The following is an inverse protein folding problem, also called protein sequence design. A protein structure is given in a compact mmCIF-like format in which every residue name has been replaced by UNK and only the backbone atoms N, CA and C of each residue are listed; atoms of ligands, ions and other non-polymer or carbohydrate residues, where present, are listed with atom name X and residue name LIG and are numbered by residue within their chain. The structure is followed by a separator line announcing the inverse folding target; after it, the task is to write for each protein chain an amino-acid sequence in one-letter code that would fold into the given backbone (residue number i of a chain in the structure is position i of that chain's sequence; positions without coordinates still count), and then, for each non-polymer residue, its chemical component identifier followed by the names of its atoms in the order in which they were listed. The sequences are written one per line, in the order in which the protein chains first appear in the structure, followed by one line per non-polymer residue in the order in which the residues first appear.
data_IF_736600003102
#
_entry.id   IF_736600003102
#
_cell.length_a   1.000
_cell.length_b   1.000
_cell.length_c   1.000
_cell.angle_alpha   90.00
_cell.angle_beta   90.00
_cell.angle_gamma   90.00
#
_symmetry.space_group_name_H-M   'P 1'
#
loop_
_entity.id
_entity.type
_entity.pdbx_description
1 polymer ?
#
# COMPACT_ATOMS: atom_id res chain seq x y z
N UNK A 1 15.17 -2.34 28.64
CA UNK A 1 14.16 -1.40 28.09
C UNK A 1 14.30 -0.13 28.78
N UNK A 2 14.84 1.25 27.85
CA UNK A 2 14.86 2.50 28.49
C UNK A 2 13.51 2.79 29.24
N UNK A 3 13.29 3.50 29.17
CA UNK A 3 11.99 4.66 30.36
C UNK A 3 11.61 5.70 29.17
N UNK A 4 12.41 5.71 28.47
CA UNK A 4 12.30 6.76 27.58
C UNK A 4 11.89 6.08 25.57
N UNK A 5 12.66 4.52 25.43
CA UNK A 5 11.77 3.97 24.62
C UNK A 5 10.19 3.79 24.85
N UNK A 6 10.14 3.35 25.95
CA UNK A 6 8.38 2.98 26.77
C UNK A 6 7.39 4.32 26.32
N UNK A 7 8.19 4.92 26.74
CA UNK A 7 7.11 6.46 26.58
C UNK A 7 7.34 6.56 25.19
N UNK A 8 8.05 6.56 24.07
CA UNK A 8 8.18 6.84 22.38
C UNK A 8 7.21 5.37 22.38
N UNK A 9 6.91 4.36 22.35
CA UNK A 9 6.46 3.59 22.07
C UNK A 9 4.81 3.92 22.54
N UNK A 10 4.68 3.75 23.47
CA UNK A 10 3.46 4.28 24.40
C UNK A 10 2.53 5.60 23.06
N UNK A 11 3.44 6.50 22.66
CA UNK A 11 3.07 7.98 22.10
C UNK A 11 2.75 7.66 20.90
N UNK A 12 3.72 6.64 20.14
CA UNK A 12 3.27 6.47 18.80
C UNK A 12 2.32 5.59 18.68
N UNK A 13 1.90 4.04 19.57
CA UNK A 13 0.29 3.66 20.08
C UNK A 13 -0.77 4.74 19.74
N UNK A 14 -0.91 5.47 21.11
CA UNK A 14 -1.53 6.49 21.66
C UNK A 14 -1.66 7.57 20.08
N UNK A 15 -1.00 8.60 19.47
CA UNK A 15 -1.23 8.56 18.24
C UNK A 15 -1.78 8.21 16.82
N UNK A 16 -1.30 6.99 16.74
CA UNK A 16 -2.00 6.07 15.45
C UNK A 16 -3.51 5.31 16.16
N UNK A 17 -3.68 5.23 17.30
CA UNK A 17 -5.39 4.79 17.71
C UNK A 17 -6.10 6.01 17.50
N UNK A 18 -5.30 7.22 17.79
CA UNK A 18 -5.74 8.51 17.90
C UNK A 18 -6.29 8.74 16.19
N UNK A 19 -5.41 8.65 15.37
CA UNK A 19 -5.72 8.47 13.99
C UNK A 19 -7.04 7.96 13.12
N UNK A 20 -6.97 6.82 13.44
CA UNK A 20 -7.82 5.50 13.28
C UNK A 20 -8.81 5.92 13.53
N UNK A 21 -8.95 6.52 15.14
CA UNK A 21 -10.63 6.97 15.54
C UNK A 21 -11.11 7.97 14.48
N UNK A 22 -10.14 8.80 14.60
CA UNK A 22 -10.81 10.41 13.64
C UNK A 22 -11.30 9.94 12.02
N UNK A 23 -10.15 9.02 11.28
CA UNK A 23 -10.70 8.07 10.03
C UNK A 23 -11.67 7.63 10.02
N UNK A 24 -12.17 6.31 11.31
CA UNK A 24 -13.32 5.80 11.35
C UNK A 24 -15.15 6.36 11.93
N UNK A 25 -14.85 7.58 12.05
CA UNK A 25 -15.91 8.97 12.32
C UNK A 25 -15.80 9.45 11.19
N UNK A 26 -14.74 10.03 10.33
CA UNK A 26 -14.86 10.19 9.15
C UNK A 26 -15.66 9.59 8.22
N UNK A 27 -15.38 8.33 7.96
CA UNK A 27 -15.70 7.17 7.42
C UNK A 27 -17.25 7.38 7.90
N UNK A 28 -17.68 7.01 8.65
CA UNK A 28 -18.94 7.01 9.13
C UNK A 28 -20.03 8.33 8.70
N UNK A 29 -19.37 8.98 9.58
CA UNK A 29 -20.04 10.51 8.83
C UNK A 29 -19.81 10.90 7.21
N UNK A 30 -18.93 10.60 6.83
CA UNK A 30 -19.14 10.64 5.01
C UNK A 30 -20.12 9.81 4.37
N UNK A 31 -20.05 8.40 5.07
CA UNK A 31 -21.51 7.02 4.22
C UNK A 31 -22.77 8.11 4.95
N UNK A 32 -23.04 8.43 6.49
CA UNK A 32 -24.28 8.96 6.56
C UNK A 32 -24.64 10.27 5.38
N UNK A 33 -24.07 11.52 5.60
CA UNK A 33 -23.74 12.29 4.82
C UNK A 33 -23.83 12.18 3.45
N UNK A 34 -23.11 11.31 2.68
CA UNK A 34 -23.19 10.70 1.48
C UNK A 34 -24.90 9.99 1.12
N UNK A 35 -25.21 9.17 2.04
CA UNK A 35 -26.34 8.25 1.47
C UNK A 35 -28.02 9.37 1.89
N UNK A 36 -27.64 10.50 2.88
CA UNK A 36 -28.73 11.27 3.15
C UNK A 36 -28.58 12.14 2.18
N UNK A 37 -27.29 13.22 1.30
CA UNK A 37 -27.65 13.74 0.02
C UNK A 37 -28.40 12.77 -1.10
N UNK A 38 -27.92 11.61 -1.11
CA UNK A 38 -28.77 10.16 -2.40
C UNK A 38 -30.29 10.38 -2.27
N UNK A 39 -30.47 10.34 -0.91
CA UNK A 39 -31.75 10.29 -0.76
C UNK A 39 -32.64 11.56 -0.70
N UNK A 40 -32.08 12.89 -0.47
CA UNK A 40 -32.33 13.99 -0.88
C UNK A 40 -32.50 14.59 -2.27
N UNK A 41 -31.58 13.79 -3.30
CA UNK A 41 -31.57 13.80 -4.91
C UNK A 41 -32.47 12.90 -5.20
N UNK A 42 -32.89 11.49 -4.86
CA UNK A 42 -33.76 10.78 -5.07
C UNK A 42 -34.96 11.78 -4.68
N UNK A 43 -35.17 12.20 -4.26
CA UNK A 43 -36.87 12.80 -3.64
C UNK A 43 -36.82 14.42 -4.36
N UNK A 44 -35.75 14.40 -4.44
CA UNK A 44 -35.99 16.37 -5.52
C UNK A 44 -36.11 15.80 -6.52
N UNK A 45 -35.48 14.64 -7.46
CA UNK A 45 -36.08 14.20 -8.43
C UNK A 45 -37.02 13.71 -8.71
N UNK A 46 -37.80 12.92 -7.84
CA UNK A 46 -39.22 12.54 -7.80
C UNK A 46 -40.35 13.52 -7.84
N UNK A 47 -39.82 14.50 -6.88
CA UNK A 47 -40.96 16.09 -7.17
C UNK A 47 -40.88 16.82 -7.70
N UNK A 48 -39.87 16.50 -8.92
CA UNK A 48 -40.08 17.62 -10.12
C UNK A 48 -39.24 19.00 -9.93
N UNK A 49 -38.17 18.86 -8.89
CA UNK A 49 -37.60 19.88 -8.11
C UNK A 49 -36.17 19.99 -8.48
N UNK A 50 -35.90 19.24 -9.55
CA UNK A 50 -33.85 18.60 -9.94
C UNK A 50 -32.98 20.35 -10.29
N UNK A 51 -34.26 21.11 -10.55
CA UNK A 51 -33.24 22.70 -10.14
C UNK A 51 -32.56 22.59 -9.32
N UNK A 52 -33.20 22.42 -7.98
CA UNK A 52 -32.57 22.59 -6.48
C UNK A 52 -31.35 21.69 -6.10
N UNK A 53 -31.41 20.26 -6.60
CA UNK A 53 -30.41 19.07 -6.54
C UNK A 53 -29.20 19.89 -7.40
N UNK A 54 -29.86 20.31 -8.92
CA UNK A 54 -28.47 20.64 -9.54
C UNK A 54 -27.58 22.08 -9.37
N UNK A 55 -28.62 22.91 -8.22
CA UNK A 55 -27.95 23.83 -7.83
C UNK A 55 -26.49 23.27 -6.40
N UNK A 56 -27.55 22.62 -5.83
CA UNK A 56 -26.53 21.48 -5.00
C UNK A 56 -25.40 21.12 -5.15
N UNK A 57 -25.49 20.32 -6.56
CA UNK A 57 -24.55 19.75 -6.94
C UNK A 57 -23.60 20.61 -7.48
N UNK A 58 -23.73 21.80 -8.19
CA UNK A 58 -22.83 22.79 -8.91
C UNK A 58 -22.22 23.33 -7.19
N UNK A 59 -22.83 23.70 -6.39
CA UNK A 59 -22.17 24.41 -5.27
C UNK A 59 -21.16 23.23 -4.56
N UNK A 60 -21.49 21.77 -3.84
CA UNK A 60 -20.43 20.82 -3.67
C UNK A 60 -20.25 19.97 -4.22
N UNK A 61 -20.78 19.48 -5.61
CA UNK A 61 -20.02 17.69 -6.04
C UNK A 61 -19.73 17.66 -7.27
N UNK A 62 -19.99 18.88 -7.93
CA UNK A 62 -19.74 19.09 -9.72
C UNK A 62 -18.21 18.93 -9.86
N UNK A 63 -17.90 18.28 -10.59
CA UNK A 63 -16.12 17.76 -10.94
C UNK A 63 -16.53 19.17 -12.03
N UNK A 64 -15.32 20.34 -11.83
CA UNK A 64 -15.38 21.89 -11.89
C UNK A 64 -14.15 21.52 -13.17
N UNK A 65 -14.20 20.28 -14.10
CA UNK A 65 -12.93 20.28 -14.71
C UNK A 65 -13.96 19.67 -16.50
N UNK A 66 -15.21 19.37 -16.05
CA UNK A 66 -15.96 19.00 -17.02
C UNK A 66 -17.21 19.98 -17.78
N UNK A 67 -16.93 19.90 -19.13
CA UNK A 67 -17.24 20.93 -19.93
C UNK A 67 -18.58 21.31 -19.39
N UNK A 68 -18.77 22.53 -19.61
CA UNK A 68 -20.26 23.15 -19.21
C UNK A 68 -20.37 23.28 -17.71
N UNK A 69 -18.83 23.24 -16.48
CA UNK A 69 -19.20 23.78 -14.93
C UNK A 69 -18.73 24.79 -14.65
N UNK A 70 -18.21 25.53 -15.99
CA UNK A 70 -17.89 26.83 -15.81
C UNK A 70 -17.99 28.23 -14.60
N UNK A 71 -19.45 27.46 -13.70
CA UNK A 71 -19.80 28.12 -12.97
C UNK A 71 -20.30 27.68 -11.63
N UNK A 72 -19.95 26.29 -11.96
CA UNK A 72 -19.91 25.16 -10.82
C UNK A 72 -18.43 25.60 -9.74
N UNK A 73 -18.97 25.78 -8.04
CA UNK A 73 -18.09 25.71 -7.30
C UNK A 73 -17.09 24.50 -6.85
N UNK A 74 -18.17 23.08 -6.81
CA UNK A 74 -16.99 22.00 -6.87
C UNK A 74 -16.72 21.57 -5.46
N UNK A 75 -17.25 22.01 -3.86
CA UNK A 75 -16.24 22.39 -3.17
C UNK A 75 -15.96 21.35 -2.69
N UNK A 76 -16.66 19.94 -2.71
CA UNK A 76 -15.96 18.48 -2.09
C UNK A 76 -15.45 17.84 -3.18
N UNK A 77 -15.63 18.35 -4.93
CA UNK A 77 -14.78 18.00 -5.55
C UNK A 77 -13.15 18.79 -5.62
N UNK A 78 -13.44 19.95 -4.91
CA UNK A 78 -11.90 20.29 -5.29
C UNK A 78 -10.87 19.87 -3.68
N UNK A 79 -11.60 19.83 -2.75
CA UNK A 79 -10.98 19.31 -1.56
C UNK A 79 -10.59 17.94 -1.78
N UNK A 80 -11.52 17.19 -2.66
CA UNK A 80 -10.51 15.64 -2.45
C UNK A 80 -9.77 15.63 -3.64
N UNK A 81 -9.54 16.46 -4.75
CA UNK A 81 -9.03 16.65 -5.53
C UNK A 81 -7.43 17.14 -5.07
N UNK A 82 -7.54 18.21 -4.05
CA UNK A 82 -6.42 18.35 -3.83
C UNK A 82 -6.08 17.47 -2.55
N UNK A 83 -6.62 16.58 -2.16
CA UNK A 83 -5.95 15.61 -1.02
C UNK A 83 -5.05 14.58 -2.29
N UNK A 84 -6.06 14.08 -2.80
CA UNK A 84 -5.21 13.15 -4.26
C UNK A 84 -4.15 13.89 -4.40
N UNK A 85 -4.17 15.25 -4.91
CA UNK A 85 -2.49 15.49 -5.51
C UNK A 85 -1.53 15.49 -4.63
N UNK A 86 -1.95 15.83 -3.14
CA UNK A 86 -0.87 16.02 -2.70
C UNK A 86 -0.40 14.79 -2.16
N UNK A 87 -0.94 13.27 -2.01
CA UNK A 87 -0.63 12.65 -2.31
C UNK A 87 0.44 11.51 -3.79
N UNK A 88 -0.14 12.32 -4.46
CA UNK A 88 0.64 12.02 -5.40
C UNK A 88 1.74 12.73 -6.21
N UNK A 89 1.88 14.00 -5.30
CA UNK A 89 3.00 14.44 -5.38
C UNK A 89 4.67 14.25 -4.46
N UNK A 90 4.06 13.17 -3.68
CA UNK A 90 5.13 12.55 -3.46
C UNK A 90 6.00 10.98 -3.58
N UNK A 91 4.83 10.46 -4.56
CA UNK A 91 5.06 9.15 -5.31
C UNK A 91 7.00 9.36 -5.74
N UNK A 92 6.88 9.97 -6.94
CA UNK A 92 8.35 9.67 -7.41
C UNK A 92 9.14 10.09 -6.38
N UNK A 93 9.83 10.86 -6.01
CA UNK A 93 10.51 10.79 -4.76
C UNK A 93 10.74 10.19 -3.56
N UNK A 94 9.48 9.61 -3.60
CA UNK A 94 9.53 8.47 -2.17
C UNK A 94 10.09 7.16 -3.04
N UNK A 95 9.23 7.00 -3.96
CA UNK A 95 10.11 5.41 -4.89
C UNK A 95 11.34 5.63 -4.48
N UNK A 96 11.62 6.57 -5.66
CA UNK A 96 13.21 6.67 -6.04
C UNK A 96 14.12 6.24 -4.82
N UNK A 97 13.98 7.25 -3.91
CA UNK A 97 15.05 7.44 -2.68
C UNK A 97 14.56 5.83 -1.95
N UNK A 98 13.17 5.69 -1.83
CA UNK A 98 13.40 4.13 -1.01
C UNK A 98 13.93 3.34 -1.37
N UNK A 99 13.39 3.01 -2.59
CA UNK A 99 13.90 1.61 -3.42
C UNK A 99 15.91 2.03 -3.33
N UNK A 100 16.29 3.06 -4.15
CA UNK A 100 17.53 3.68 -3.81
C UNK A 100 18.68 3.13 -2.83
N UNK A 101 17.78 3.65 -1.74
CA UNK A 101 18.55 3.43 -0.35
C UNK A 101 18.55 1.41 -0.03
N UNK A 102 17.33 1.16 -0.32
CA UNK A 102 16.98 -0.25 0.10
C UNK A 102 18.01 -1.35 -0.68
N UNK A 103 18.33 -0.79 -1.97
CA UNK A 103 18.73 -1.69 -2.77
C UNK A 103 20.68 -1.29 -2.35
N UNK A 104 21.04 -0.21 -2.23
CA UNK A 104 22.03 0.49 -2.30
C UNK A 104 22.70 0.14 -0.59
N UNK A 105 21.64 -0.11 0.63
CA UNK A 105 21.83 -1.21 1.68
C UNK A 105 22.27 -2.21 1.78
N UNK A 106 22.03 -3.25 0.77
CA UNK A 106 22.77 -4.74 0.69
C UNK A 106 24.53 -4.86 0.83
N UNK A 107 24.65 -5.34 1.72
CA UNK A 107 26.59 -5.44 2.27
C UNK A 107 27.15 -6.43 1.27
N UNK A 108 28.62 -6.25 0.79
CA UNK A 108 29.46 -6.88 -0.13
C UNK A 108 29.78 -7.30 0.54
N UNK A 109 30.15 -7.56 1.65
CA UNK A 109 31.35 -9.02 2.20
C UNK A 109 30.70 -10.23 1.93
N UNK A 110 31.46 -11.16 1.97
CA UNK A 110 31.62 -12.50 1.75
C UNK A 110 30.57 -13.15 2.81
N UNK A 111 30.15 -13.14 4.14
CA UNK A 111 29.74 -13.60 5.00
C UNK A 111 28.33 -12.76 5.03
N UNK A 112 28.28 -11.10 4.99
CA UNK A 112 26.62 -10.34 4.91
C UNK A 112 26.02 -10.88 3.59
N UNK A 113 27.17 -10.85 1.94
CA UNK A 113 26.87 -11.04 0.85
C UNK A 113 25.65 -12.84 0.83
N UNK A 114 25.99 -13.54 1.92
CA UNK A 114 25.29 -15.06 1.99
C UNK A 114 23.56 -14.68 2.73
N UNK A 115 24.65 -14.09 3.59
CA UNK A 115 23.21 -13.84 4.33
C UNK A 115 22.16 -12.86 3.95
N UNK A 116 22.57 -11.88 3.17
CA UNK A 116 21.76 -11.04 2.27
C UNK A 116 20.94 -11.76 1.09
N UNK A 117 21.79 -12.57 0.37
CA UNK A 117 21.15 -13.63 -0.62
C UNK A 117 19.87 -14.08 0.19
N UNK A 118 20.19 -14.67 1.23
CA UNK A 118 19.04 -15.57 1.75
C UNK A 118 17.84 -15.15 2.59
N UNK A 119 18.37 -13.55 2.62
CA UNK A 119 17.54 -13.28 3.36
C UNK A 119 16.32 -12.41 1.85
N UNK A 120 16.91 -12.07 0.96
CA UNK A 120 16.44 -11.71 -0.25
C UNK A 120 15.83 -12.95 -1.03
N UNK A 121 16.29 -14.09 -0.68
CA UNK A 121 15.58 -15.14 -1.37
C UNK A 121 14.11 -15.71 -0.31
N UNK A 122 14.38 -15.54 0.82
CA UNK A 122 13.27 -15.74 1.55
C UNK A 122 12.01 -14.70 1.19
N UNK A 123 12.13 -13.19 1.14
CA UNK A 123 11.52 -12.23 1.40
C UNK A 123 10.58 -12.33 -0.17
N UNK A 124 11.74 -12.97 -1.40
CA UNK A 124 10.55 -12.99 -2.52
C UNK A 124 10.09 -14.01 -2.72
N UNK A 125 10.18 -15.28 -1.76
CA UNK A 125 9.50 -16.24 -1.88
C UNK A 125 7.76 -16.35 -1.10
N UNK A 126 8.04 -15.02 -0.49
CA UNK A 126 6.85 -14.71 0.23
C UNK A 126 6.12 -13.72 -0.61
N UNK A 127 6.79 -13.08 -0.91
CA UNK A 127 6.32 -11.70 -1.82
C UNK A 127 5.57 -12.55 -3.45
N UNK A 128 5.92 -13.92 -3.83
CA UNK A 128 5.62 -14.37 -4.51
C UNK A 128 4.36 -14.88 -4.43
N UNK A 129 4.44 -15.88 -2.93
CA UNK A 129 3.38 -16.67 -2.71
C UNK A 129 2.52 -15.67 -2.15
N UNK A 130 2.61 -14.31 -2.06
CA UNK A 130 1.49 -13.24 -1.73
C UNK A 130 0.54 -13.28 -2.60
N UNK A 131 1.33 -12.64 -3.73
CA UNK A 131 1.11 -11.92 -5.10
C UNK A 131 -0.15 -13.19 -5.81
N UNK A 132 1.18 -14.71 -5.65
CA UNK A 132 -0.12 -15.54 -6.68
C UNK A 132 -1.63 -15.77 -5.68
N UNK A 133 -1.10 -15.66 -4.45
CA UNK A 133 -2.49 -15.38 -3.88
C UNK A 133 -3.67 -14.53 -4.14
N UNK A 134 -3.05 -13.20 -3.72
CA UNK A 134 -3.88 -12.06 -4.40
C UNK A 134 -4.24 -12.11 -5.38
N UNK A 135 -3.18 -12.02 -6.96
CA UNK A 135 -3.94 -12.48 -7.86
C UNK A 135 -4.76 -13.54 -8.54
N UNK A 136 -4.83 -14.75 -8.13
CA UNK A 136 -6.12 -15.96 -7.73
C UNK A 136 -7.04 -15.64 -7.45
N UNK A 137 -7.15 -15.08 -6.34
CA UNK A 137 -8.53 -15.11 -5.16
C UNK A 137 -8.97 -13.15 -6.52
N UNK A 138 -8.32 -12.21 -6.31
CA UNK A 138 -8.69 -11.12 -6.85
C UNK A 138 -9.25 -11.23 -8.20
N UNK A 139 -8.28 -12.15 -9.00
CA UNK A 139 -9.14 -12.33 -10.73
C UNK A 139 -10.44 -13.50 -10.45
N UNK A 140 -10.06 -14.43 -9.54
CA UNK A 140 -11.65 -15.16 -9.46
C UNK A 140 -12.82 -14.38 -9.08
N UNK A 141 -12.76 -13.35 -8.22
CA UNK A 141 -13.46 -12.56 -7.45
C UNK A 141 -14.09 -11.83 -9.02
N UNK A 142 -13.25 -11.09 -9.31
CA UNK A 142 -13.77 -10.50 -10.51
C UNK A 142 -14.47 -11.17 -12.10
N UNK A 143 -13.56 -12.29 -11.97
CA UNK A 143 -14.88 -13.21 -12.85
C UNK A 143 -15.82 -13.58 -12.51
N UNK A 144 -16.20 -13.89 -11.60
CA UNK A 144 -17.68 -13.52 -10.86
C UNK A 144 -18.60 -12.46 -11.17
N UNK A 145 -17.91 -11.37 -11.50
CA UNK A 145 -18.51 -9.87 -11.94
C UNK A 145 -18.87 -9.41 -10.18
N UNK A 146 -17.94 -9.84 -9.47
CA UNK A 146 -18.32 -8.78 -8.33
C UNK A 146 -18.11 -8.11 -7.62
N UNK A 147 -16.68 -7.60 -8.31
CA UNK A 147 -16.17 -6.20 -8.69
C UNK A 147 -16.76 -4.71 -9.97
N UNK A 148 -17.65 -5.96 -10.37
CA UNK A 148 -18.55 -4.69 -11.36
C UNK A 148 -19.46 -3.64 -10.59
N UNK A 149 -19.20 -2.33 -11.10
CA UNK A 149 -20.09 -1.65 -10.54
C UNK A 149 -20.96 -1.10 -11.77
N UNK A 150 -21.66 -1.12 -12.01
CA UNK A 150 -22.41 -0.67 -13.12
C UNK A 150 -23.17 0.98 -12.81
N UNK A 151 -22.20 1.82 -13.85
CA UNK A 151 -23.01 3.54 -13.16
C UNK A 151 -23.59 4.29 -14.45
N UNK A 152 -24.46 4.34 -14.38
CA UNK A 152 -25.59 4.95 -15.15
C UNK A 152 -24.69 6.69 -15.13
N UNK A 153 -24.42 7.08 -17.01
CA UNK A 153 -24.11 8.22 -16.98
C UNK A 153 -22.27 8.28 -17.04
N UNK A 154 -21.49 7.14 -16.22
CA UNK A 154 -20.26 7.44 -17.20
C UNK A 154 -20.10 6.36 -18.41
N UNK A 155 -19.75 7.14 -19.04
CA UNK A 155 -19.20 6.57 -20.61
C UNK A 155 -18.04 5.42 -20.28
N UNK A 156 -18.95 3.86 -20.32
CA UNK A 156 -18.36 3.08 -20.40
C UNK A 156 -16.77 2.97 -21.28
N UNK A 157 -15.50 2.70 -20.19
CA UNK A 157 -14.38 2.87 -21.60
C UNK A 157 -14.35 1.92 -22.51
N UNK A 158 -14.38 2.58 -23.27
CA UNK A 158 -14.44 1.74 -25.09
C UNK A 158 -13.40 0.49 -24.72
N UNK A 159 -13.69 -0.46 -24.52
CA UNK A 159 -12.27 -1.72 -24.22
C UNK A 159 -11.14 -0.82 -24.54
N UNK A 160 -10.57 -0.23 -24.11
CA UNK A 160 -9.25 0.25 -24.63
C UNK A 160 -8.61 -1.14 -25.22
N UNK A 161 -8.44 -1.81 -26.18
CA UNK A 161 -8.29 -2.81 -26.73
C UNK A 161 -6.39 -2.33 -26.35
N UNK A 162 -6.28 -3.46 -25.03
CA UNK A 162 -4.69 -3.22 -24.35
C UNK A 162 -4.16 -2.80 -25.42
N UNK A 163 -3.15 -1.69 -25.05
CA UNK A 163 -1.65 -1.68 -25.71
C UNK A 163 -0.75 -2.98 -25.52
N UNK A 164 -0.16 -3.10 -25.91
CA UNK A 164 0.51 -4.76 -25.95
C UNK A 164 1.08 -4.77 -24.56
N UNK A 165 0.75 -5.71 -23.82
CA UNK A 165 1.61 -5.89 -22.60
C UNK A 165 2.90 -5.78 -22.14
N UNK A 166 3.36 -6.02 -23.55
CA UNK A 166 5.11 -5.90 -23.49
C UNK A 166 5.09 -3.84 -23.87
N UNK A 167 4.38 -3.54 -23.92
CA UNK A 167 5.21 -2.01 -23.70
C UNK A 167 5.06 -1.59 -22.47
N UNK A 168 4.84 -1.69 -21.67
CA UNK A 168 5.44 -1.73 -20.19
C UNK A 168 6.93 -2.03 -20.22
N UNK A 169 7.17 -3.12 -20.91
CA UNK A 169 8.90 -3.60 -20.79
C UNK A 169 9.25 -2.63 -21.14
N UNK A 170 8.95 -2.48 -22.34
CA UNK A 170 9.49 -1.19 -23.86
C UNK A 170 9.76 0.17 -22.56
N UNK A 171 8.88 0.55 -21.55
CA UNK A 171 8.86 2.16 -20.84
C UNK A 171 9.33 2.00 -20.29
N UNK A 172 9.75 0.44 -19.13
CA UNK A 172 10.93 0.72 -17.81
C UNK A 172 12.56 1.05 -18.37
N UNK A 173 12.95 1.37 -19.07
CA UNK A 173 13.70 1.93 -19.61
C UNK A 173 13.91 3.43 -20.11
N UNK A 174 13.99 4.62 -19.02
CA UNK A 174 13.28 5.69 -19.55
C UNK A 174 14.73 6.29 -20.78
N UNK A 175 14.33 6.64 -21.63
CA UNK A 175 15.54 7.84 -22.70
C UNK A 175 15.75 8.88 -21.71
N UNK A 176 14.92 9.20 -21.12
CA UNK A 176 15.74 10.57 -20.28
C UNK A 176 15.13 10.55 -18.97
N UNK A 177 15.95 11.02 -18.17
CA UNK A 177 15.96 11.07 -16.96
C UNK A 177 15.06 12.34 -16.01
N UNK A 178 14.62 13.35 -17.07
CA UNK A 178 13.74 14.41 -16.27
C UNK A 178 12.73 14.09 -16.51
N UNK A 179 12.04 13.15 -18.17
CA UNK A 179 11.11 13.00 -18.51
C UNK A 179 10.72 11.79 -17.18
N UNK A 180 11.42 10.53 -17.08
CA UNK A 180 11.20 9.69 -15.74
C UNK A 180 10.67 10.02 -14.26
N UNK A 181 11.21 11.43 -13.86
CA UNK A 181 11.05 12.22 -13.13
C UNK A 181 9.84 12.86 -12.97
N UNK A 182 9.32 13.36 -14.17
CA UNK A 182 7.86 14.66 -14.65
C UNK A 182 6.66 14.18 -14.47
N UNK A 183 6.51 13.29 -14.38
CA UNK A 183 5.34 12.56 -14.31
C UNK A 183 4.93 10.79 -14.02
N UNK A 184 4.01 10.94 -12.89
CA UNK A 184 3.45 9.74 -12.45
C UNK A 184 3.15 8.25 -13.20
N UNK A 185 2.73 8.70 -14.07
CA UNK A 185 2.96 7.17 -15.37
C UNK A 185 4.22 6.74 -15.82
N UNK A 186 5.68 7.67 -15.46
CA UNK A 186 6.86 7.50 -15.64
C UNK A 186 7.58 6.69 -14.27
N UNK A 187 6.99 6.13 -13.17
CA UNK A 187 6.61 5.61 -12.33
C UNK A 187 8.22 4.60 -12.21
N UNK A 188 7.26 3.14 -13.17
CA UNK A 188 8.38 2.11 -13.56
C UNK A 188 9.42 2.61 -14.23
N UNK A 189 9.71 4.03 -14.57
CA UNK A 189 10.68 4.40 -15.10
C UNK A 189 11.79 4.74 -14.02
N UNK A 190 10.87 5.69 -13.03
CA UNK A 190 11.91 6.03 -11.88
C UNK A 190 11.91 4.92 -10.89
N UNK A 191 11.20 3.65 -10.58
CA UNK A 191 11.79 2.69 -10.33
C UNK A 191 13.06 2.02 -10.61
N UNK A 192 13.65 1.50 -12.27
CA UNK A 192 14.51 1.38 -13.18
C UNK A 192 15.60 1.58 -12.62
N UNK A 193 15.21 4.04 -12.55
CA UNK A 193 16.48 4.00 -12.03
C UNK A 193 16.95 3.87 -10.50
N UNK A 194 16.19 4.28 -9.85
CA UNK A 194 16.33 3.53 -8.26
C UNK A 194 17.12 2.33 -8.14
N UNK A 195 16.91 1.40 -9.04
CA UNK A 195 17.41 0.30 -8.75
C UNK A 195 18.83 0.58 -9.35
N UNK A 196 19.23 1.19 -10.52
CA UNK A 196 20.30 1.42 -11.46
C UNK A 196 21.29 2.36 -10.36
N UNK A 197 20.51 3.65 -9.59
CA UNK A 197 21.68 3.91 -8.63
C UNK A 197 21.87 3.13 -7.50
N UNK A 198 21.15 2.46 -7.06
CA UNK A 198 21.48 1.72 -6.00
C UNK A 198 22.15 0.35 -6.03
N UNK A 199 22.20 -0.39 -7.13
CA UNK A 199 23.44 -1.35 -7.60
C UNK A 199 24.39 -0.16 -7.75
N UNK A 200 24.49 0.73 -8.36
CA UNK A 200 25.82 1.44 -8.71
C UNK A 200 26.49 2.01 -7.56
N UNK A 201 25.84 2.48 -6.16
CA UNK A 201 26.09 2.86 -4.93
C UNK A 201 26.51 1.50 -4.44
N UNK A 202 26.69 0.55 -4.79
CA UNK A 202 27.19 -0.70 -4.06
C UNK A 202 28.34 -0.81 -4.29
N UNK A 203 28.49 -0.82 -6.09
CA UNK A 203 29.82 -1.14 -6.78
C UNK A 203 30.69 -0.48 -6.45
N UNK A 204 30.55 1.52 -6.26
CA UNK A 204 31.48 2.17 -6.14
C UNK A 204 31.92 1.84 -4.31
N UNK A 205 31.09 1.13 -3.55
CA UNK A 205 31.57 1.01 -1.86
C UNK A 205 30.81 2.50 -1.36
N UNK A 206 30.57 1.89 0.00
CA UNK A 206 29.86 3.51 0.88
C UNK A 206 31.03 4.85 1.06
N UNK A 207 31.80 4.22 1.16
CA UNK A 207 33.20 5.14 1.43
C UNK A 207 33.10 6.29 0.39
N UNK A 208 32.73 6.29 -1.28
CA UNK A 208 32.53 6.90 -2.29
C UNK A 208 30.87 7.38 -2.28
N UNK A 209 29.50 6.50 -2.05
CA UNK A 209 28.85 7.09 -1.82
C UNK A 209 28.22 7.57 -0.62
N UNK A 210 28.84 7.75 0.50
CA UNK A 210 28.11 8.46 1.61
C UNK A 210 27.52 9.68 1.55
N UNK A 211 27.42 10.71 0.88
CA UNK A 211 26.79 12.03 0.73
C UNK A 211 25.61 11.73 0.03
N UNK A 212 26.38 10.82 -1.52
CA UNK A 212 24.22 10.59 -2.00
C UNK A 212 23.49 9.52 -0.88
N UNK A 213 23.91 8.66 -0.09
CA UNK A 213 23.44 8.29 0.28
C UNK A 213 22.56 8.45 1.78
N UNK A 214 23.17 10.09 2.22
CA UNK A 214 23.36 10.57 2.86
C UNK A 214 21.87 11.75 2.33
N UNK A 215 22.35 11.95 1.00
CA UNK A 215 21.33 12.72 0.96
C UNK A 215 19.63 12.39 0.45
N UNK A 216 20.05 11.00 -0.15
CA UNK A 216 18.30 10.44 -0.86
C UNK A 216 17.84 9.89 0.57
N UNK A 217 18.37 9.84 1.96
CA UNK A 217 18.09 9.53 3.48
C UNK A 217 17.49 10.65 3.93
N UNK A 218 18.11 11.88 3.52
CA UNK A 218 17.14 13.05 3.73
C UNK A 218 16.06 13.44 3.29
N UNK A 219 16.50 13.56 1.83
CA UNK A 219 15.42 13.64 1.15
C UNK A 219 13.82 12.89 1.14
N UNK A 220 14.37 11.38 1.56
CA UNK A 220 12.91 10.53 2.27
C UNK A 220 12.72 11.45 3.19
N UNK A 221 13.25 11.40 4.14
CA UNK A 221 12.59 11.72 5.49
C UNK A 221 11.83 13.01 5.48
N UNK A 222 12.35 14.16 4.45
CA UNK A 222 11.56 15.04 4.52
C UNK A 222 10.12 14.49 3.60
N UNK A 223 10.14 13.73 2.59
CA UNK A 223 9.03 13.46 2.31
C UNK A 223 7.84 13.10 2.88
N UNK A 224 8.48 11.43 3.57
CA UNK A 224 8.02 11.16 4.81
C UNK A 224 7.01 12.05 5.93
N UNK A 225 7.92 12.77 6.21
CA UNK A 225 7.17 14.38 6.97
C UNK A 225 6.35 15.09 6.24
N UNK A 226 6.23 15.12 4.90
CA UNK A 226 5.49 15.94 4.50
C UNK A 226 4.04 14.94 4.11
N UNK A 227 3.97 13.61 4.03
CA UNK A 227 2.91 12.57 3.41
C UNK A 227 2.46 12.14 5.01
N UNK A 228 3.36 12.55 5.93
CA UNK A 228 2.50 12.17 7.41
C UNK A 228 1.53 13.49 7.89
N UNK A 229 2.31 14.19 7.75
CA UNK A 229 1.11 16.02 7.72
C UNK A 229 0.27 15.45 6.71
N UNK A 230 0.05 15.27 5.54
CA UNK A 230 -0.81 14.76 4.55
C UNK A 230 -2.33 14.31 5.53
N UNK A 231 -1.63 13.03 5.77
CA UNK A 231 -1.99 12.13 5.94
C UNK A 231 -2.90 11.80 7.74
N UNK A 232 -2.03 12.62 8.38
CA UNK A 232 -2.92 12.79 9.74
C UNK A 232 -3.69 14.10 9.91
N UNK A 233 -3.57 14.92 9.04
CA UNK A 233 -4.41 16.46 9.46
C UNK A 233 -5.18 16.71 8.21
N UNK A 234 -5.23 15.83 6.93
CA UNK A 234 -5.91 16.37 5.65
C UNK A 234 -6.89 15.13 5.50
N UNK A 235 -6.35 13.79 5.81
CA UNK A 235 -6.94 12.57 5.12
C UNK A 235 -8.42 12.17 6.05
N UNK A 236 -8.57 12.43 7.58
CA UNK A 236 -9.84 12.04 7.78
C UNK A 236 -10.63 13.50 6.97
N UNK A 237 -10.61 14.55 6.95
CA UNK A 237 -11.49 15.38 6.30
C UNK A 237 -11.91 15.22 5.03
N UNK A 238 -10.41 14.77 4.01
CA UNK A 238 -10.93 14.27 2.73
C UNK A 238 -11.86 13.03 2.58
N UNK A 239 -11.32 11.86 3.33
CA UNK A 239 -12.35 10.46 3.41
C UNK A 239 -13.69 10.94 3.54
N UNK A 240 -13.90 11.86 4.91
CA UNK A 240 -15.66 12.65 4.70
C UNK A 240 -16.28 13.07 3.81
N UNK A 241 -15.32 14.06 2.97
CA UNK A 241 -16.30 14.93 1.63
C UNK A 241 -15.62 13.98 0.58
N UNK A 242 -14.76 12.81 0.47
CA UNK A 242 -14.85 11.88 -0.48
C UNK A 242 -16.15 11.23 -0.68
N UNK A 243 -16.20 10.80 0.25
CA UNK A 243 -17.12 9.55 -0.02
C UNK A 243 -18.78 10.04 0.63
N UNK A 244 -18.79 11.28 1.42
CA UNK A 244 -19.87 11.96 0.79
C UNK A 244 -20.60 12.46 -0.83
N UNK A 245 -19.32 12.90 -1.28
CA UNK A 245 -19.20 13.07 -2.83
C UNK A 245 -19.65 12.16 -3.46
N UNK A 246 -19.11 10.60 -3.63
CA UNK A 246 -19.37 9.46 -4.21
C UNK A 246 -20.89 8.93 -4.00
N UNK A 247 -21.31 8.91 -3.04
CA UNK A 247 -22.94 8.61 -2.22
C UNK A 247 -23.79 9.33 -2.90
N UNK A 248 -23.62 10.83 -2.76
CA UNK A 248 -24.67 11.72 -3.31
C UNK A 248 -24.61 11.63 -4.85
N UNK A 249 -23.31 11.48 -5.56
CA UNK A 249 -23.93 11.38 -7.12
C UNK A 249 -23.82 10.11 -7.49
N UNK A 250 -23.38 8.92 -7.27
CA UNK A 250 -23.51 7.61 -7.42
C UNK A 250 -23.89 6.22 -6.64
N UNK A 251 -24.66 7.27 -5.93
CA UNK A 251 -25.42 6.33 -4.57
C UNK A 251 -24.71 5.09 -4.49
N UNK A 252 -25.82 3.99 -4.22
CA UNK A 252 -25.14 2.67 -3.05
C UNK A 252 -24.30 1.77 -4.73
N UNK A 253 -24.57 1.72 -5.49
CA UNK A 253 -23.93 0.58 -6.35
C UNK A 253 -22.56 0.61 -6.26
N UNK A 254 -21.60 1.77 -5.75
CA UNK A 254 -20.31 1.09 -5.29
C UNK A 254 -20.03 0.26 -4.16
N UNK A 255 -21.17 0.47 -2.89
CA UNK A 255 -20.98 -0.15 -1.76
C UNK A 255 -20.45 -1.45 -1.65
N UNK A 256 -21.17 -2.57 -2.41
CA UNK A 256 -21.24 -3.71 -2.62
C UNK A 256 -19.87 -4.05 -3.09
N UNK A 257 -19.52 -3.95 -3.92
CA UNK A 257 -18.20 -4.17 -4.79
C UNK A 257 -16.91 -3.35 -3.21
N UNK A 258 -17.09 -2.55 -3.03
CA UNK A 258 -16.40 -2.02 -2.31
C UNK A 258 -16.18 -2.74 -0.84
N UNK A 259 -17.19 -3.39 -0.31
CA UNK A 259 -17.69 -4.43 0.95
C UNK A 259 -16.83 -5.41 -0.03
N UNK A 260 -16.95 -6.34 -0.91
CA UNK A 260 -16.46 -7.54 -1.49
C UNK A 260 -14.75 -7.06 -1.25
N UNK A 261 -14.99 -6.20 -2.28
CA UNK A 261 -13.38 -5.88 -1.90
C UNK A 261 -12.45 -5.92 -0.13
N UNK A 262 -13.20 -5.80 0.43
CA UNK A 262 -12.80 -5.36 1.71
C UNK A 262 -12.70 -6.67 2.64
N UNK A 263 -13.57 -7.67 2.63
CA UNK A 263 -13.80 -8.68 2.89
C UNK A 263 -12.96 -9.64 2.07
N UNK A 264 -12.74 -9.56 0.93
CA UNK A 264 -11.65 -10.83 0.24
C UNK A 264 -10.36 -10.09 0.82
N UNK A 265 -10.32 -9.03 0.78
CA UNK A 265 -8.54 -8.25 1.33
C UNK A 265 -8.57 -8.75 2.75
N UNK A 266 -9.12 -8.61 3.65
CA UNK A 266 -8.95 -8.80 4.83
C UNK A 266 -8.86 -10.32 5.23
N UNK A 267 -9.75 -10.90 4.58
CA UNK A 267 -9.15 -12.85 4.65
C UNK A 267 -8.09 -13.22 3.70
N UNK A 268 -7.70 -12.65 2.68
CA UNK A 268 -6.25 -13.30 2.43
C UNK A 268 -5.60 -12.59 3.18
N UNK A 269 -5.33 -11.57 4.05
CA UNK A 269 -4.01 -11.03 4.77
C UNK A 269 -4.35 -11.60 6.00
N UNK A 270 -5.60 -12.35 6.54
CA UNK A 270 -5.56 -13.11 8.09
C UNK A 270 -5.12 -14.40 7.81
N UNK A 271 -5.46 -15.18 6.01
CA UNK A 271 -5.13 -16.31 5.37
C UNK A 271 -3.43 -16.36 5.42
N UNK A 272 -2.84 -15.33 4.78
CA UNK A 272 -1.21 -14.84 4.98
C UNK A 272 -1.05 -15.80 6.30
N UNK A 273 -1.11 -14.49 7.21
CA UNK A 273 -0.80 -13.88 8.28
C UNK A 273 -0.82 -15.71 9.41
N UNK A 274 -2.33 -16.24 9.61
CA UNK A 274 -2.74 -17.22 9.91
C UNK A 274 -1.99 -18.77 9.61
N UNK A 275 -2.06 -19.00 8.51
CA UNK A 275 -1.45 -20.09 7.46
C UNK A 275 -0.60 -20.04 6.67
N UNK A 276 -0.16 -19.00 5.86
CA UNK A 276 1.19 -19.31 4.79
C UNK A 276 2.14 -18.59 5.78
N UNK A 277 2.57 -18.05 6.44
CA UNK A 277 3.61 -17.68 7.47
C UNK A 277 3.83 -18.42 7.91
N UNK A 278 3.23 -19.00 9.27
CA UNK A 278 3.62 -20.76 9.99
C UNK A 278 3.83 -21.71 8.98
N UNK A 279 3.04 -21.64 8.15
CA UNK A 279 3.58 -23.04 7.15
C UNK A 279 5.34 -22.95 6.72
N UNK A 280 5.18 -21.47 6.46
CA UNK A 280 6.77 -21.08 5.72
C UNK A 280 7.50 -21.09 6.85
N UNK A 281 7.36 -21.03 8.12
CA UNK A 281 7.93 -21.38 9.39
C UNK A 281 8.41 -22.79 9.57
N UNK A 282 7.06 -23.16 9.50
CA UNK A 282 7.31 -25.09 9.70
C UNK A 282 8.12 -25.76 8.84
N UNK A 283 8.52 -25.15 7.37
CA UNK A 283 9.13 -25.70 6.35
C UNK A 283 10.53 -25.05 6.23
N UNK A 284 10.32 -24.23 6.29
CA UNK A 284 11.76 -23.57 6.25
C UNK A 284 12.40 -23.33 7.05
N UNK A 285 12.09 -23.27 8.46
CA UNK A 285 13.00 -23.26 9.95
C UNK A 285 12.47 -25.08 10.58
N UNK A 286 11.58 -25.47 10.12
CA UNK A 286 11.96 -26.64 10.99
C UNK A 286 11.05 -26.51 12.27
N UNK A 287 10.46 -25.24 12.55
CA UNK A 287 9.86 -25.10 13.90
C UNK A 287 8.12 -24.91 13.81
N UNK A 288 7.66 -24.86 15.77
CA UNK A 288 6.73 -25.49 15.50
C UNK A 288 5.49 -23.93 14.87
N UNK A 289 5.22 -24.25 14.06
CA UNK A 289 4.08 -23.18 14.09
C UNK A 289 3.20 -22.12 14.74
N UNK A 290 2.37 -23.05 15.91
CA UNK A 290 1.69 -22.92 16.71
C UNK A 290 2.90 -21.65 17.94
N UNK A 291 4.05 -22.20 18.15
CA UNK A 291 4.81 -21.68 19.13
C UNK A 291 4.61 -19.86 18.70
N UNK A 292 5.39 -20.55 16.75
CA UNK A 292 5.72 -19.02 16.34
C UNK A 292 4.05 -17.99 16.28
N UNK A 293 3.25 -18.21 15.86
CA UNK A 293 1.96 -17.69 16.17
C UNK A 293 1.30 -17.09 17.72
N UNK A 294 1.54 -18.09 18.84
CA UNK A 294 1.88 -17.35 20.08
C UNK A 294 2.88 -16.12 20.59
N UNK A 295 4.28 -16.26 20.04
CA UNK A 295 5.05 -15.21 20.54
C UNK A 295 4.90 -14.13 19.77
N UNK A 296 4.70 -14.05 18.63
CA UNK A 296 4.85 -12.95 17.61
C UNK A 296 3.41 -12.41 17.31
N UNK A 297 2.50 -12.93 18.44
CA UNK A 297 1.03 -12.21 18.53
C UNK A 297 1.15 -10.36 18.71
N UNK A 298 1.70 -10.14 19.86
CA UNK A 298 2.58 -9.21 20.54
C UNK A 298 2.99 -8.13 19.34
N UNK A 299 3.68 -8.25 18.42
CA UNK A 299 4.41 -7.76 17.22
C UNK A 299 3.61 -7.16 16.01
N UNK A 300 2.50 -8.81 16.01
CA UNK A 300 1.19 -8.58 14.88
C UNK A 300 0.34 -7.39 15.44
N UNK A 301 0.04 -7.22 17.02
CA UNK A 301 -0.78 -6.30 17.53
C UNK A 301 -0.61 -5.07 17.78
N UNK A 302 0.87 -5.00 18.22
CA UNK A 302 1.30 -3.36 17.84
C UNK A 302 1.60 -2.62 16.41
N UNK A 303 2.17 -3.61 15.22
CA UNK A 303 2.29 -3.66 13.90
C UNK A 303 0.55 -2.58 13.75
N UNK A 304 -0.66 -3.29 13.83
CA UNK A 304 -1.34 -3.00 13.49
C UNK A 304 -2.36 -2.10 14.42
N UNK A 305 -1.52 -1.69 15.77
CA UNK A 305 -1.86 -0.34 16.11
C UNK A 305 -1.09 0.96 15.99
N UNK A 306 -0.26 0.54 15.57
CA UNK A 306 0.97 1.82 15.04
C UNK A 306 0.84 2.11 13.72
N UNK A 307 0.35 0.95 12.86
CA UNK A 307 0.54 0.91 11.27
C UNK A 307 1.61 1.38 10.54
N UNK A 308 2.65 1.40 11.34
CA UNK A 308 4.29 1.50 10.89
C UNK A 308 4.73 0.58 11.17
N UNK A 309 5.65 0.00 10.14
CA UNK A 309 6.94 -1.01 10.42
C UNK A 309 8.23 -0.55 11.30
N UNK A 310 8.81 0.43 10.91
CA UNK A 310 9.51 1.53 11.53
C UNK A 310 9.67 1.97 13.05
N UNK A 311 7.80 2.02 13.53
CA UNK A 311 7.86 2.34 14.56
C UNK A 311 7.81 0.54 15.54
N UNK A 312 7.10 -0.86 14.94
CA UNK A 312 7.44 -1.54 15.78
C UNK A 312 8.82 -2.75 15.54
N UNK A 313 9.91 -1.58 14.63
CA UNK A 313 11.17 -2.81 14.67
C UNK A 313 11.69 -2.77 15.52
N UNK A 314 11.79 -2.09 16.89
CA UNK A 314 12.17 -1.82 18.08
C UNK A 314 11.66 -3.49 18.73
N UNK A 315 10.69 -3.28 18.55
CA UNK A 315 9.67 -5.02 19.50
C UNK A 315 9.96 -5.70 18.55
N UNK A 316 9.88 -5.83 17.21
CA UNK A 316 10.04 -7.08 16.84
C UNK A 316 11.56 -7.43 16.84
N UNK A 317 12.85 -6.62 16.81
CA UNK A 317 13.92 -7.07 16.83
C UNK A 317 14.30 -8.13 18.48
N UNK A 318 13.45 -7.32 19.86
CA UNK A 318 13.67 -7.88 20.89
C UNK A 318 12.90 -8.93 20.95
N UNK A 319 12.23 -9.32 20.10
CA UNK A 319 11.03 -10.70 20.32
C UNK A 319 11.78 -11.67 19.15
N UNK A 320 12.21 -11.25 18.45
CA UNK A 320 13.13 -11.97 17.43
C UNK A 320 14.19 -12.63 18.20
N UNK A 321 15.35 -11.87 18.85
CA UNK A 321 16.16 -12.56 19.40
C UNK A 321 16.13 -12.91 20.72
N UNK A 322 14.86 -12.34 22.01
CA UNK A 322 14.67 -12.78 23.33
C UNK A 322 13.68 -14.01 23.24
N UNK A 323 13.00 -13.93 22.91
CA UNK A 323 11.30 -15.17 22.69
C UNK A 323 11.89 -15.93 21.60
N UNK A 324 12.37 -15.75 20.30
CA UNK A 324 12.40 -16.63 19.18
C UNK A 324 14.43 -17.36 19.12
N UNK A 325 14.91 -16.45 19.88
CA UNK A 325 16.08 -16.85 20.16
C UNK A 325 17.39 -17.19 18.41
N UNK A 326 16.48 -15.68 18.34
CA UNK A 326 18.05 -15.23 16.57
C UNK A 326 18.78 -14.71 17.25
N UNK A 327 19.93 -15.24 16.46
CA UNK A 327 21.02 -14.37 16.69
C UNK A 327 20.60 -12.74 16.60
N UNK A 328 21.27 -11.48 17.15
CA UNK A 328 21.42 -10.40 17.03
C UNK A 328 21.87 -9.94 15.90
N UNK A 329 22.72 -10.80 15.12
CA UNK A 329 23.70 -10.33 14.00
C UNK A 329 22.39 -10.13 12.86
N UNK A 330 22.02 -11.29 13.08
CA UNK A 330 20.92 -11.61 12.12
C UNK A 330 19.41 -10.84 11.93
N UNK A 331 19.18 -10.54 13.51
CA UNK A 331 17.95 -10.12 13.74
C UNK A 331 18.44 -8.36 13.39
N UNK A 332 19.22 -8.22 13.63
CA UNK A 332 19.80 -6.38 13.32
C UNK A 332 19.64 -6.74 11.87
N UNK A 333 20.39 -7.22 10.76
CA UNK A 333 20.73 -7.38 9.56
C UNK A 333 18.68 -7.29 9.02
N UNK A 334 18.22 -8.26 9.22
CA UNK A 334 17.36 -9.03 8.40
C UNK A 334 15.90 -8.09 8.75
N UNK A 335 15.37 -7.64 9.88
CA UNK A 335 14.18 -6.79 10.56
C UNK A 335 14.32 -5.26 9.46
N UNK A 336 15.47 -4.62 9.86
CA UNK A 336 15.56 -3.20 9.06
C UNK A 336 15.32 -3.19 7.75
N UNK A 337 16.28 -4.35 6.61
CA UNK A 337 16.24 -4.47 5.38
C UNK A 337 14.26 -4.80 5.45
N UNK A 338 13.86 -5.63 6.21
CA UNK A 338 12.72 -6.41 5.92
C UNK A 338 11.69 -5.00 5.86
N UNK A 339 11.82 -4.02 6.51
CA UNK A 339 10.71 -3.24 7.05
C UNK A 339 10.60 -2.25 5.57
N UNK A 340 11.45 -2.24 4.54
CA UNK A 340 11.41 -1.53 3.31
C UNK A 340 11.42 -2.73 2.10
N UNK A 341 11.61 -3.65 2.08
CA UNK A 341 11.54 -4.36 0.99
C UNK A 341 10.61 -5.61 1.20
N UNK A 342 10.16 -6.20 2.32
CA UNK A 342 9.40 -7.21 2.49
C UNK A 342 8.00 -6.76 3.22
N UNK A 343 7.00 -6.26 2.07
CA UNK A 343 5.80 -5.60 2.23
C UNK A 343 4.20 -5.86 1.77
N UNK A 344 4.70 -8.08 1.87
CA UNK A 344 3.95 -8.35 1.86
C UNK A 344 2.45 -8.23 2.04
N UNK A 345 1.82 -7.88 2.74
CA UNK A 345 0.46 -7.50 3.03
C UNK A 345 0.18 -6.29 1.78
N UNK A 346 1.23 -5.73 1.88
CA UNK A 346 0.86 -3.99 0.36
C UNK A 346 1.15 -4.66 -0.80
N UNK A 347 1.77 -5.62 -1.04
CA UNK A 347 1.04 -6.49 -2.74
C UNK A 347 -0.28 -7.12 -2.35
N UNK A 348 -0.19 -7.87 -1.46
CA UNK A 348 -1.60 -8.22 -1.59
C UNK A 348 -2.77 -7.68 -1.55
N UNK A 349 -2.49 -6.53 -0.64
CA UNK A 349 -3.82 -5.30 -0.53
C UNK A 349 -3.90 -4.38 -2.49
N UNK A 350 -2.83 -4.07 -2.63
CA UNK A 350 -2.35 -3.57 -3.51
C UNK A 350 -2.72 -4.13 -5.31
N UNK A 351 -2.71 -5.48 -5.19
CA UNK A 351 -3.02 -6.39 -6.41
C UNK A 351 -4.55 -6.83 -6.14
N UNK A 352 -5.27 -6.86 -5.06
CA UNK A 352 -6.58 -7.14 -5.11
C UNK A 352 -7.63 -5.58 -5.23
N UNK A 353 -7.17 -4.52 -4.91
CA UNK A 353 -7.34 -3.20 -4.61
C UNK A 353 -7.22 -2.98 -7.01
N UNK A 354 -5.90 -3.09 -7.15
CA UNK A 354 -6.09 -2.74 -8.70
C UNK A 354 -7.11 -3.34 -9.71
N UNK A 355 -7.19 -4.94 -9.40
CA UNK A 355 -8.23 -5.87 -9.96
C UNK A 355 -10.16 -4.83 -9.45
N UNK A 356 -9.94 -5.02 -8.39
CA UNK A 356 -11.62 -4.25 -7.64
C UNK A 356 -11.53 -2.49 -8.71
N UNK A 357 -10.78 -2.00 -9.07
CA UNK A 357 -10.51 -0.59 -9.19
C UNK A 357 -10.90 -0.66 -10.88
N UNK A 358 -9.89 -2.18 -11.43
CA UNK A 358 -10.50 -2.17 -12.97
C UNK A 358 -11.59 -2.74 -13.34
N UNK A 359 -12.17 -3.61 -12.61
CA UNK A 359 -13.72 -4.00 -12.60
C UNK A 359 -14.50 -3.15 -12.06
N UNK A 360 -14.35 -1.97 -11.58
CA UNK A 360 -15.05 -0.54 -11.18
C UNK A 360 -15.26 0.42 -12.38
N UNK A 361 -13.93 0.24 -12.56
CA UNK A 361 -14.07 1.03 -14.08
C UNK A 361 -14.06 0.49 -15.47
N UNK A 362 -14.68 -0.61 -15.81
CA UNK A 362 -15.16 -1.38 -17.19
C UNK A 362 -14.04 -1.83 -17.81
N UNK A 363 -12.73 -1.90 -16.95
CA UNK A 363 -11.55 -2.73 -17.99
C UNK A 363 -11.34 -3.65 -17.86
N UNK A 364 -11.27 -4.37 -18.86
CA UNK A 364 -10.87 -6.13 -19.10
C UNK A 364 -9.53 -6.54 -18.72
N UNK A 365 -9.71 -6.84 -17.54
CA UNK A 365 -8.50 -7.68 -16.84
C UNK A 365 -8.01 -9.13 -17.46
N UNK A 366 -6.80 -9.08 -18.36
CA UNK A 366 -6.52 -10.74 -18.94
C UNK A 366 -5.93 -11.08 -17.19
N UNK A 367 -5.55 -12.59 -17.54
CA UNK A 367 -4.52 -13.35 -17.29
C UNK A 367 -2.75 -12.75 -16.89
N UNK A 368 -2.72 -11.82 -18.31
CA UNK A 368 -1.60 -11.18 -18.90
C UNK A 368 -1.02 -10.59 -18.21
N UNK A 369 -2.48 -9.41 -18.45
CA UNK A 369 -2.33 -7.98 -17.32
C UNK A 369 -1.80 -8.35 -16.03
N UNK A 370 -3.30 -9.23 -15.45
CA UNK A 370 -3.14 -9.76 -13.80
C UNK A 370 -1.44 -9.80 -13.50
N UNK A 371 -0.62 -10.56 -14.63
CA UNK A 371 0.68 -10.76 -14.10
C UNK A 371 1.41 -9.51 -14.17
N UNK A 372 1.25 -8.80 -15.11
CA UNK A 372 1.74 -6.97 -15.01
C UNK A 372 1.73 -6.08 -13.87
N UNK A 373 0.38 -6.73 -13.31
CA UNK A 373 -0.48 -5.82 -12.18
C UNK A 373 0.46 -6.19 -10.77
N UNK A 374 0.64 -7.85 -10.91
CA UNK A 374 1.82 -8.47 -9.99
C UNK A 374 2.55 -7.69 -10.05
N UNK A 375 3.98 -7.79 -10.89
CA UNK A 375 4.77 -7.49 -11.05
C UNK A 375 4.68 -6.01 -10.86
N UNK A 376 4.06 -5.09 -11.27
CA UNK A 376 4.04 -3.60 -10.37
C UNK A 376 3.76 -3.55 -9.29
N UNK A 377 3.08 -4.29 -8.79
CA UNK A 377 2.53 -4.73 -7.05
C UNK A 377 4.28 -5.02 -6.81
N UNK A 378 4.74 -5.78 -6.87
CA UNK A 378 6.14 -6.43 -6.29
C UNK A 378 6.57 -5.40 -6.29
N UNK A 379 7.38 -4.32 -7.18
CA UNK A 379 8.60 -3.06 -7.35
C UNK A 379 7.12 -2.19 -6.57
N UNK A 380 6.04 -1.82 -6.70
CA UNK A 380 6.04 -1.04 -6.05
C UNK A 380 5.91 -1.16 -4.11
N UNK A 381 5.48 -2.30 -3.43
CA UNK A 381 5.88 -2.82 -2.93
C UNK A 381 7.50 -2.20 -1.78
N UNK A 382 8.27 -3.16 -2.86
CA UNK A 382 9.07 -2.87 -2.03
C UNK A 382 10.18 -1.27 -2.08
N UNK A 383 9.10 -0.35 -3.12
CA UNK A 383 9.19 1.39 -2.65
C UNK A 383 8.55 2.10 -2.00
N UNK A 384 7.94 0.94 -1.05
CA UNK A 384 6.66 1.59 -0.07
C UNK A 384 7.46 1.79 1.09
N UNK A 385 7.92 3.00 1.59
CA UNK A 385 8.02 3.57 3.09
C UNK A 385 6.74 3.33 4.14
N UNK A 386 8.20 2.72 5.31
CA UNK A 386 7.41 1.98 6.55
C UNK A 386 6.44 3.05 7.61
N UNK A 387 5.50 3.45 6.45
CA UNK A 387 4.88 4.85 7.42
C UNK A 387 3.55 4.91 6.74
N UNK A 388 2.01 5.52 7.79
CA UNK A 388 1.08 5.15 7.67
C UNK A 388 0.31 5.54 6.19
N UNK A 389 -0.15 5.00 5.52
CA UNK A 389 -0.88 5.63 4.34
C UNK A 389 -0.53 5.14 3.11
N UNK A 390 0.98 4.94 2.71
CA UNK A 390 1.86 5.41 2.00
C UNK A 390 1.19 3.84 1.13
N UNK A 391 1.13 2.72 1.56
CA UNK A 391 0.76 1.54 0.45
C UNK A 391 -0.71 1.76 -0.57
N UNK A 392 -1.73 2.41 0.01
CA UNK A 392 -2.93 3.38 -1.08
C UNK A 392 -2.42 4.50 -1.65
N UNK A 393 -1.73 4.99 -1.51
CA UNK A 393 -0.74 6.27 -2.00
C UNK A 393 -0.29 5.52 -3.12
N UNK A 394 1.14 4.94 -3.06
CA UNK A 394 1.89 3.95 -4.58
C UNK A 394 1.00 3.28 -4.89
N UNK A 395 -0.48 2.67 -5.21
CA UNK A 395 -1.14 1.94 -5.38
C UNK A 395 -1.62 2.81 -6.86
N UNK A 396 -1.43 4.19 -6.97
CA UNK A 396 -1.88 5.11 -8.22
C UNK A 396 -0.67 4.63 -9.15
N UNK A 397 0.46 4.14 -8.86
CA UNK A 397 1.53 3.86 -9.95
C UNK A 397 1.42 2.65 -10.14
N UNK A 398 0.69 1.55 -9.86
CA UNK A 398 0.11 0.50 -10.23
C UNK A 398 -1.20 0.47 -10.99
N UNK A 399 -2.07 1.17 -11.05
CA UNK A 399 -2.79 1.79 -11.81
C UNK A 399 -2.44 2.63 -13.23
N UNK A 400 -1.71 3.54 -13.02
CA UNK A 400 -0.94 4.09 -14.20
C UNK A 400 -0.43 3.22 -14.75
N UNK A 401 0.78 2.31 -14.53
CA UNK A 401 1.69 1.14 -14.92
C UNK A 401 0.99 0.63 -15.88
N UNK A 402 -0.60 -0.44 -15.09
CA UNK A 402 -1.24 -1.21 -16.14
C UNK A 402 -2.07 -0.17 -16.73
N UNK A 403 -2.22 1.49 -17.02
CA UNK A 403 -3.08 1.42 -17.58
C UNK A 403 -4.66 1.96 -17.49
N UNK A 404 -4.59 1.67 -16.48
CA UNK A 404 -6.03 1.78 -15.45
C UNK A 404 -6.52 3.53 -15.20
N UNK A 405 -6.60 4.54 -16.26
CA UNK A 405 -6.09 5.60 -15.19
C UNK A 405 -7.21 6.82 -15.91
N UNK A 406 -8.81 5.94 -16.41
CA UNK A 406 -9.45 6.64 -16.76
C UNK A 406 -10.44 7.08 -15.56
N UNK A 407 -12.00 8.34 -15.66
CA UNK A 407 -12.35 9.04 -14.30
C UNK A 407 -12.92 7.65 -13.11
N UNK A 408 -13.32 6.75 -13.82
CA UNK A 408 -14.17 5.98 -13.48
C UNK A 408 -12.86 5.39 -12.64
N UNK A 409 -11.53 4.42 -12.78
CA UNK A 409 -10.89 4.46 -11.93
C UNK A 409 -10.18 5.13 -10.93
N UNK A 410 -10.23 6.36 -11.43
CA UNK A 410 -9.65 7.57 -10.48
C UNK A 410 -10.80 7.42 -9.34
N UNK A 411 -12.37 8.03 -9.55
CA UNK A 411 -13.07 7.33 -8.45
C UNK A 411 -13.18 6.67 -7.76
N UNK A 412 -13.13 5.07 -8.25
CA UNK A 412 -12.56 3.84 -7.43
C UNK A 412 -11.67 3.80 -6.48
N UNK A 413 -10.76 4.60 -6.81
CA UNK A 413 -9.22 5.16 -6.29
C UNK A 413 -9.65 5.86 -4.70
N UNK A 414 -10.59 6.53 -5.28
CA UNK A 414 -10.57 7.77 -4.27
C UNK A 414 -11.30 7.15 -3.45
N UNK A 415 -12.15 6.28 -3.38
CA UNK A 415 -13.39 5.38 -2.75
C UNK A 415 -11.74 4.24 -1.78
N UNK A 416 -10.96 3.53 -2.30
CA UNK A 416 -9.99 3.12 -1.69
C UNK A 416 -9.48 4.10 -0.64
N UNK A 417 -8.74 5.45 -1.32
CA UNK A 417 -8.01 6.06 -0.12
C UNK A 417 -9.03 6.52 1.07
N UNK A 418 -10.27 6.28 0.91
CA UNK A 418 -10.93 6.81 1.74
C UNK A 418 -11.65 5.53 2.72
N UNK A 419 -11.65 3.67 2.25
CA UNK A 419 -12.32 3.53 2.91
C UNK A 419 -10.70 2.31 3.43
N UNK A 420 -9.66 2.43 3.28
CA UNK A 420 -8.51 1.56 3.62
C UNK A 420 -7.47 1.86 4.29
N UNK A 421 -8.38 2.52 5.09
CA UNK A 421 -7.64 2.39 6.31
C UNK A 421 -7.34 1.43 7.62
N UNK A 422 -8.55 1.09 7.89
CA UNK A 422 -8.35 -0.13 8.59
C UNK A 422 -7.83 -1.72 8.10
N UNK A 423 -7.70 -1.52 6.60
CA UNK A 423 -7.07 -2.54 5.48
C UNK A 423 -5.74 -2.08 6.22
N UNK A 424 -5.17 -1.30 6.17
CA UNK A 424 -3.59 -1.06 6.35
C UNK A 424 -3.08 -1.12 7.39
N UNK A 425 -3.38 -0.93 8.75
CA UNK A 425 -3.17 -1.53 10.20
C UNK A 425 -2.97 -3.33 9.90
N UNK A 426 -4.19 -3.83 9.17
CA UNK A 426 -4.13 -5.38 9.15
C UNK A 426 -2.64 -5.70 8.20
N UNK A 427 -2.59 -5.13 7.36
CA UNK A 427 -1.14 -5.31 6.12
C UNK A 427 -0.11 -4.57 6.79
N UNK A 428 -0.22 -3.72 7.92
CA UNK A 428 0.93 -3.27 8.82
C UNK A 428 1.92 -4.48 9.66
N UNK A 429 0.37 -5.46 10.40
CA UNK A 429 0.86 -5.98 10.77
C UNK A 429 1.48 -7.42 10.34
N UNK A 430 0.94 -7.61 9.12
CA UNK A 430 1.14 -8.57 8.28
C UNK A 430 2.52 -8.59 7.68
N UNK A 431 3.46 -7.08 7.76
CA UNK A 431 4.61 -7.15 7.24
C UNK A 431 5.28 -6.86 7.84
N UNK A 432 4.99 -6.87 9.31
CA UNK A 432 6.13 -6.81 10.23
C UNK A 432 6.74 -8.46 10.74
N UNK A 433 5.26 -9.18 10.66
CA UNK A 433 5.27 -10.45 10.70
C UNK A 433 5.71 -11.75 9.72
N UNK A 434 6.10 -10.74 8.97
CA UNK A 434 6.72 -11.74 7.54
C UNK A 434 8.61 -11.22 7.80
N UNK A 435 8.75 -9.98 8.49
CA UNK A 435 10.41 -9.72 8.86
C UNK A 435 11.01 -10.71 9.82
N UNK A 436 9.50 -10.96 10.69
CA UNK A 436 10.14 -11.80 11.03
C UNK A 436 10.41 -13.65 11.13
N UNK A 437 9.60 -13.97 10.13
CA UNK A 437 9.40 -14.95 9.62
C UNK A 437 10.71 -15.26 8.56
N UNK A 438 10.89 -14.03 7.71
CA UNK A 438 12.29 -14.24 6.76
C UNK A 438 13.73 -14.50 8.17
N UNK A 439 13.68 -13.71 9.26
CA UNK A 439 14.97 -13.78 10.30
C UNK A 439 14.93 -15.27 11.01
N UNK A 440 13.88 -15.77 11.23
CA UNK A 440 13.75 -17.02 11.65
C UNK A 440 14.31 -18.02 10.83
N UNK A 441 13.76 -17.86 9.38
CA UNK A 441 14.71 -18.79 8.36
C UNK A 441 15.59 -18.73 8.39
N UNK A 442 16.68 -17.39 8.17
CA UNK A 442 17.91 -16.96 7.74
C UNK A 442 18.48 -17.65 8.91
N UNK A 443 18.43 -17.22 10.15
CA UNK A 443 18.44 -17.51 11.48
C UNK A 443 18.81 -19.46 11.44
N UNK A 444 17.77 -19.90 11.35
CA UNK A 444 18.30 -21.14 11.20
C UNK A 444 18.73 -22.03 9.93
N UNK A 445 18.82 -21.45 9.01
CA UNK A 445 19.96 -21.79 7.56
C UNK A 445 21.43 -21.61 7.51
N UNK A 446 21.88 -20.27 8.81
CA UNK A 446 23.24 -20.32 9.16
C UNK A 446 23.39 -20.88 10.50
N UNK A 447 22.37 -21.73 11.01
CA UNK A 447 22.89 -22.59 12.53
C UNK A 447 22.79 -21.32 13.53
N UNK A 448 22.40 -20.32 13.28
CA UNK A 448 22.39 -19.33 14.95
C UNK A 448 20.94 -18.83 15.27
N UNK A 449 20.03 -20.24 15.14
CA UNK A 449 18.71 -19.96 15.70
C UNK A 449 18.56 -20.69 16.78
N UNK A 450 18.53 -20.41 18.05
CA UNK A 450 18.35 -21.30 19.60
C UNK A 450 17.40 -21.46 19.28
N UNK A 451 17.53 -23.38 19.17
CA UNK A 451 15.96 -23.79 18.86
C UNK A 451 15.24 -24.31 20.47
N UNK A 452 16.30 -24.31 21.56
CA UNK A 452 15.24 -24.67 22.76
C UNK A 452 14.40 -23.36 23.13
N UNK A 453 15.48 -22.36 23.12
CA UNK A 453 14.92 -20.89 23.01
C UNK A 453 13.67 -20.69 22.35
N UNK A 454 13.16 -21.05 21.06
CA UNK A 454 12.03 -20.93 20.08
C UNK A 454 11.14 -21.89 20.73
N UNK A 455 11.51 -22.87 21.09
CA UNK A 455 10.56 -24.09 21.87
C UNK A 455 9.81 -24.24 23.04
N UNK A 456 10.74 -23.21 24.01
CA UNK A 456 10.50 -22.92 25.13
C UNK A 456 9.13 -21.61 25.61
#
# INVERSE_FOLDING_TARGET
MDKSEENRMEKNMNSGAALARKMAVSLVCGLAAGFAFMMLREKLVASGNSGIWQTINDLLFQDITTEGAERALGLFYIIGQLFIKALQLVIIPMVFTSIALAIGSIADTRTMGRISAKTLFWFLLCSFMALALAGCVGYATYSMGLFNAHIEGLTEAAGSTGSNPLNVVLNVIPSNIVTAFGSNNAVLSSVFLAVAVGLSMNVLGESRTSTLRRLLGEVNDVVVVFLNFVVTNFAPFAVFVLLTRTFAIYGIDYLKPALVYVVVTVVLLFVFLLVAYPLVVALGAKQNPITFIKKIANVAVFGFSTSSSAATLPLNIRVCTEDFGVDESIASFVLPLGMTINMDGTAIMQVVATVFIAGCAGYTVTPAQLVVVALLALLASVGTPAAPGAGAVILFTILSGAGFVNDSALLAYSLILAINRPIEMLVTSLNVVGDAVASICVAKSEGLLDEEKFNA
#
